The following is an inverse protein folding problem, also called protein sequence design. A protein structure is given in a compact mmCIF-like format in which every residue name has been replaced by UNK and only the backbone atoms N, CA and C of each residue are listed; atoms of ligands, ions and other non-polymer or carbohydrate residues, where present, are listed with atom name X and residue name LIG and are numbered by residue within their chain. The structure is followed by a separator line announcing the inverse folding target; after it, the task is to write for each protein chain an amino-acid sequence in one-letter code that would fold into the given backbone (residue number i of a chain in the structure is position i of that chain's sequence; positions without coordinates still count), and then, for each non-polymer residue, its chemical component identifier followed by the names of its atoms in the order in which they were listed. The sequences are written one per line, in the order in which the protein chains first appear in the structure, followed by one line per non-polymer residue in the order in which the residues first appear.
data_IF_547086181770
#
_entry.id   IF_547086181770
#
_cell.length_a   1.000
_cell.length_b   1.000
_cell.length_c   1.000
_cell.angle_alpha   90.00
_cell.angle_beta   90.00
_cell.angle_gamma   90.00
#
_symmetry.space_group_name_H-M   'P 1'
#
loop_
_entity.id
_entity.type
_entity.pdbx_description
1 polymer ?
#
# COMPACT_ATOMS: atom_id res chain seq x y z
N UNK A 1 14.20 5.80 1.20
CA UNK A 1 14.16 7.02 2.03
C UNK A 1 15.53 7.30 3.32
N UNK A 2 16.38 7.99 2.96
CA UNK A 2 17.71 7.92 3.71
C UNK A 2 17.12 7.95 5.58
N UNK A 3 15.99 8.36 5.61
CA UNK A 3 15.39 8.76 7.16
C UNK A 3 14.62 7.14 8.10
N UNK A 4 14.90 6.07 7.04
CA UNK A 4 14.38 4.61 7.96
C UNK A 4 15.29 3.88 7.03
N UNK A 5 16.66 4.06 6.33
CA UNK A 5 17.62 3.23 6.20
C UNK A 5 19.06 3.73 7.21
N UNK A 6 19.27 5.13 7.55
CA UNK A 6 20.76 5.58 8.06
C UNK A 6 20.51 5.97 9.55
N UNK A 7 21.31 5.22 10.65
CA UNK A 7 20.79 5.68 11.79
C UNK A 7 20.99 7.35 12.56
N UNK A 8 20.21 7.67 13.18
CA UNK A 8 20.29 9.09 13.32
C UNK A 8 21.62 9.81 13.72
N UNK A 9 22.29 9.29 14.06
CA UNK A 9 23.94 10.07 14.43
C UNK A 9 24.54 10.02 13.12
N UNK A 10 24.46 9.23 12.30
CA UNK A 10 24.83 9.37 11.11
C UNK A 10 24.26 10.79 10.64
N UNK A 11 22.73 10.16 10.58
CA UNK A 11 21.93 12.22 9.48
C UNK A 11 22.31 13.33 10.48
N UNK A 12 22.24 13.35 11.49
CA UNK A 12 22.83 14.39 12.37
C UNK A 12 24.24 15.22 11.81
N UNK A 13 25.15 14.14 11.22
CA UNK A 13 26.64 14.86 10.73
C UNK A 13 26.31 14.67 9.73
N UNK A 14 25.69 14.30 8.58
CA UNK A 14 25.71 14.09 6.96
C UNK A 14 24.59 15.39 6.65
N UNK A 15 25.29 15.48 5.24
CA UNK A 15 24.60 16.57 4.54
C UNK A 15 23.70 16.12 3.18
N UNK A 16 22.71 15.92 3.44
CA UNK A 16 21.80 15.38 2.64
C UNK A 16 21.30 15.47 1.11
N UNK A 17 21.94 15.42 0.70
CA UNK A 17 21.71 15.68 -0.83
C UNK A 17 20.67 14.86 -1.87
N UNK A 18 19.81 15.31 -1.88
CA UNK A 18 18.34 14.60 -3.02
C UNK A 18 18.99 15.10 -4.72
N UNK A 19 18.97 13.76 -4.90
CA UNK A 19 19.61 13.80 -6.76
C UNK A 19 18.08 13.92 -7.53
N UNK A 20 17.95 14.08 -8.68
CA UNK A 20 16.49 14.23 -9.17
C UNK A 20 16.98 13.36 -10.22
N UNK A 21 16.04 13.01 -10.70
CA UNK A 21 16.28 12.34 -12.35
C UNK A 21 16.90 13.06 -13.32
N UNK A 22 17.26 12.97 -14.26
CA UNK A 22 17.47 13.26 -15.62
C UNK A 22 16.53 14.02 -16.17
N UNK A 23 16.45 15.24 -16.84
CA UNK A 23 15.83 16.06 -17.99
C UNK A 23 15.72 14.45 -19.21
N UNK A 24 14.57 14.89 -20.44
CA UNK A 24 14.81 14.22 -21.56
C UNK A 24 16.22 15.01 -22.46
N UNK A 25 16.27 16.40 -22.02
CA UNK A 25 17.48 17.19 -22.46
C UNK A 25 18.73 16.31 -22.33
N UNK A 26 19.13 16.26 -20.98
CA UNK A 26 20.18 15.76 -20.35
C UNK A 26 20.46 14.38 -20.81
N UNK A 27 19.28 13.48 -20.87
CA UNK A 27 19.18 12.10 -21.35
C UNK A 27 19.69 11.88 -22.80
N UNK A 28 19.46 13.20 -23.62
CA UNK A 28 19.40 12.71 -24.80
C UNK A 28 21.12 13.30 -25.52
N UNK A 29 21.33 14.44 -24.90
CA UNK A 29 23.24 14.52 -24.94
C UNK A 29 24.00 13.46 -24.49
N UNK A 30 23.58 12.61 -23.61
CA UNK A 30 23.77 11.14 -22.44
C UNK A 30 24.01 10.58 -24.06
N UNK A 31 22.83 10.03 -24.51
CA UNK A 31 22.52 8.81 -25.32
C UNK A 31 23.48 9.02 -26.95
N UNK A 32 23.40 10.59 -27.23
CA UNK A 32 23.63 11.14 -28.87
C UNK A 32 25.53 11.07 -28.58
N UNK A 33 26.12 11.30 -27.25
CA UNK A 33 27.28 10.86 -26.86
C UNK A 33 27.71 9.70 -26.87
N UNK A 34 26.68 8.82 -26.54
CA UNK A 34 27.08 7.46 -26.32
C UNK A 34 26.97 6.71 -27.52
N UNK A 35 26.66 6.99 -28.78
CA UNK A 35 26.70 6.52 -29.86
C UNK A 35 27.91 7.16 -30.75
N UNK A 36 27.79 8.37 -30.59
CA UNK A 36 29.29 8.59 -31.41
C UNK A 36 30.53 8.63 -30.72
N UNK A 37 31.04 8.70 -29.28
CA UNK A 37 32.41 8.53 -28.62
C UNK A 37 32.62 7.35 -28.86
N UNK A 38 34.04 7.38 -28.92
CA UNK A 38 34.88 5.98 -28.68
C UNK A 38 34.79 4.85 -28.05
N UNK A 39 34.43 5.22 -27.09
CA UNK A 39 34.11 4.70 -25.77
C UNK A 39 32.83 4.10 -25.70
N UNK A 40 31.64 4.49 -26.50
CA UNK A 40 30.57 3.87 -26.70
C UNK A 40 30.47 3.17 -27.66
N UNK A 41 29.01 3.40 -28.65
CA UNK A 41 29.21 2.67 -30.06
C UNK A 41 30.03 2.79 -31.44
N UNK A 42 30.98 4.20 -31.27
CA UNK A 42 31.55 4.94 -32.57
C UNK A 42 30.91 5.04 -34.14
N UNK A 43 29.83 5.35 -33.76
CA UNK A 43 28.79 5.71 -35.05
C UNK A 43 28.66 4.22 -35.52
N UNK A 44 28.49 3.24 -34.61
CA UNK A 44 28.28 2.14 -35.34
C UNK A 44 27.28 1.70 -35.85
N UNK A 45 26.40 2.33 -35.19
CA UNK A 45 24.54 2.59 -35.36
C UNK A 45 24.15 4.07 -35.18
N UNK A 46 22.95 3.85 -35.90
CA UNK A 46 22.90 5.79 -36.23
C UNK A 46 21.38 5.24 -35.36
N UNK A 47 20.40 6.57 -34.52
CA UNK A 47 19.18 6.24 -33.72
C UNK A 47 18.23 6.99 -34.49
N UNK A 48 17.05 6.88 -35.27
CA UNK A 48 16.05 8.01 -35.78
C UNK A 48 15.83 8.65 -34.21
N UNK A 49 15.03 9.95 -34.44
CA UNK A 49 14.58 10.93 -34.33
C UNK A 49 13.25 10.05 -32.69
N UNK A 50 12.37 9.46 -33.61
CA UNK A 50 10.97 8.53 -32.96
C UNK A 50 11.96 7.60 -32.06
N UNK A 51 12.88 6.73 -32.37
CA UNK A 51 13.52 6.08 -31.80
C UNK A 51 14.27 6.06 -30.71
N UNK A 52 15.18 7.76 -30.84
CA UNK A 52 15.45 8.19 -29.32
C UNK A 52 14.44 8.64 -28.31
N UNK A 53 13.12 9.51 -29.18
CA UNK A 53 12.29 10.05 -28.59
C UNK A 53 11.67 8.88 -27.40
N UNK A 54 11.43 7.60 -27.74
CA UNK A 54 11.19 6.24 -27.14
C UNK A 54 12.06 6.10 -26.14
N UNK A 55 13.27 5.59 -26.72
CA UNK A 55 14.16 5.72 -25.55
C UNK A 55 14.28 6.51 -24.47
N UNK A 56 13.98 7.20 -24.77
CA UNK A 56 13.84 8.80 -23.52
C UNK A 56 13.07 8.58 -22.37
N UNK A 57 11.44 8.01 -23.15
CA UNK A 57 10.36 7.67 -22.32
C UNK A 57 10.14 6.97 -21.68
N UNK A 58 10.78 5.52 -22.40
CA UNK A 58 11.34 4.28 -21.00
C UNK A 58 12.18 4.41 -20.32
N UNK A 59 13.71 5.55 -20.75
CA UNK A 59 14.37 5.71 -19.72
C UNK A 59 13.97 6.28 -18.64
N UNK A 60 12.96 6.97 -18.60
CA UNK A 60 12.09 8.12 -17.43
C UNK A 60 13.07 8.55 -16.25
N UNK A 61 14.29 9.53 -17.22
CA UNK A 61 15.24 10.50 -16.20
C UNK A 61 16.64 9.60 -15.78
N UNK A 62 16.66 8.21 -16.02
CA UNK A 62 17.43 7.22 -15.74
C UNK A 62 18.29 6.82 -16.75
N UNK A 63 20.19 7.55 -16.97
CA UNK A 63 21.18 7.19 -17.40
C UNK A 63 21.21 5.88 -17.78
N UNK A 64 21.58 5.05 -16.70
CA UNK A 64 21.37 3.70 -16.82
C UNK A 64 20.72 3.04 -17.67
N UNK A 65 19.16 3.14 -17.80
CA UNK A 65 18.34 2.47 -17.95
C UNK A 65 18.77 2.87 -19.61
N UNK A 66 18.72 3.97 -19.74
CA UNK A 66 18.67 4.91 -21.08
C UNK A 66 19.77 3.78 -21.99
N UNK A 67 21.08 3.62 -21.32
CA UNK A 67 21.98 3.46 -21.93
C UNK A 67 22.27 1.67 -22.55
N UNK A 68 21.98 1.29 -21.37
CA UNK A 68 21.14 -0.72 -21.14
C UNK A 68 20.46 -0.71 -22.07
N UNK A 69 19.34 0.22 -22.51
CA UNK A 69 18.62 -0.33 -23.70
C UNK A 69 18.80 0.36 -24.93
N UNK A 70 20.02 1.24 -25.10
CA UNK A 70 20.67 1.83 -26.33
C UNK A 70 21.53 0.39 -26.80
N UNK A 71 22.39 0.01 -25.67
CA UNK A 71 23.18 -1.11 -26.13
C UNK A 71 22.87 -2.00 -26.34
N UNK A 72 21.87 -2.30 -26.31
CA UNK A 72 21.11 -3.94 -25.99
C UNK A 72 20.31 -3.61 -27.71
N UNK A 73 19.73 -2.33 -27.92
CA UNK A 73 19.35 -2.37 -29.48
C UNK A 73 20.14 -2.19 -30.12
N UNK A 74 21.51 -1.74 -30.22
CA UNK A 74 22.08 -1.63 -30.77
C UNK A 74 22.96 -2.48 -31.09
N UNK A 75 23.15 -3.43 -30.23
CA UNK A 75 23.85 -4.99 -30.38
C UNK A 75 22.89 -6.07 -31.51
N UNK A 76 21.38 -6.03 -31.14
CA UNK A 76 20.26 -6.50 -31.58
C UNK A 76 20.10 -5.90 -33.50
N UNK A 77 20.64 -4.33 -33.76
CA UNK A 77 20.42 -4.06 -34.63
C UNK A 77 21.58 -4.55 -35.59
N UNK A 78 23.29 -4.74 -34.82
CA UNK A 78 24.43 -5.23 -35.81
C UNK A 78 24.18 -6.66 -36.18
N UNK A 79 23.57 -7.56 -35.29
CA UNK A 79 23.34 -8.60 -35.54
C UNK A 79 22.34 -9.09 -36.56
N UNK A 80 21.16 -8.72 -36.96
CA UNK A 80 20.51 -8.43 -37.67
C UNK A 80 21.77 -8.02 -38.66
N UNK A 81 22.82 -7.31 -39.40
CA UNK A 81 23.40 -6.49 -40.43
C UNK A 81 23.02 -5.13 -40.54
N UNK A 82 22.04 -4.47 -39.64
CA UNK A 82 21.62 -3.03 -39.64
C UNK A 82 22.55 -2.22 -38.75
N UNK A 83 22.25 -1.01 -39.71
CA UNK A 83 23.50 0.49 -39.12
C UNK A 83 22.46 1.44 -38.54
N UNK A 84 21.22 0.76 -38.45
CA UNK A 84 20.05 2.29 -37.97
C UNK A 84 19.26 1.14 -36.81
N UNK A 85 18.88 1.45 -35.67
CA UNK A 85 18.46 1.07 -34.53
C UNK A 85 16.70 1.48 -35.11
N UNK A 86 15.84 0.58 -35.38
CA UNK A 86 14.56 0.93 -35.56
C UNK A 86 13.64 0.91 -34.23
N UNK A 87 12.68 1.42 -34.24
CA UNK A 87 11.34 1.61 -33.03
C UNK A 87 11.50 0.01 -32.88
N UNK A 88 11.13 -0.92 -33.62
CA UNK A 88 10.83 -2.03 -33.38
C UNK A 88 11.87 -2.75 -32.98
N UNK A 89 13.18 -2.30 -33.24
CA UNK A 89 14.17 -3.68 -32.66
C UNK A 89 14.28 -2.87 -31.25
N UNK A 90 14.27 -1.64 -30.79
CA UNK A 90 14.76 -1.14 -29.42
C UNK A 90 13.28 -1.84 -28.67
N UNK A 91 11.67 -1.68 -29.00
CA UNK A 91 10.57 -2.29 -28.38
C UNK A 91 10.84 -3.90 -27.96
N UNK A 92 11.30 -4.61 -29.33
CA UNK A 92 11.75 -6.32 -28.54
C UNK A 92 12.78 -6.13 -27.93
N UNK A 93 13.41 -5.50 -28.11
CA UNK A 93 14.61 -5.38 -27.00
C UNK A 93 14.69 -5.29 -25.91
N UNK A 94 13.71 -4.31 -25.74
CA UNK A 94 13.26 -3.23 -23.67
C UNK A 94 12.64 -4.50 -23.11
N UNK A 95 11.26 -5.04 -24.16
CA UNK A 95 10.62 -6.51 -23.22
C UNK A 95 11.34 -7.66 -22.91
N UNK A 96 12.92 -7.87 -23.56
CA UNK A 96 13.23 -8.70 -23.15
C UNK A 96 14.92 -8.20 -21.72
N UNK A 97 14.44 -6.37 -21.91
CA UNK A 97 16.00 -6.39 -20.36
C UNK A 97 14.92 -5.69 -19.28
N UNK A 98 13.44 -5.62 -19.24
CA UNK A 98 12.77 -5.23 -18.68
C UNK A 98 12.16 -6.15 -17.34
N UNK A 99 13.19 -7.04 -17.74
CA UNK A 99 12.87 -8.93 -16.74
C UNK A 99 13.71 -8.35 -15.53
N UNK A 100 14.82 -7.19 -15.46
CA UNK A 100 15.93 -6.61 -14.32
C UNK A 100 15.49 -5.76 -13.56
N UNK A 101 14.48 -5.56 -13.42
CA UNK A 101 13.82 -4.69 -12.70
C UNK A 101 14.46 -4.80 -11.33
N UNK A 102 14.81 -3.20 -10.40
CA UNK A 102 15.06 -3.55 -9.38
C UNK A 102 14.31 -3.63 -7.83
N UNK A 103 13.96 -4.45 -7.81
CA UNK A 103 12.81 -5.05 -7.10
C UNK A 103 13.17 -4.01 -5.06
N UNK A 104 14.37 -3.71 -5.02
CA UNK A 104 14.72 -2.75 -4.23
C UNK A 104 15.39 -1.51 -4.18
N UNK A 105 14.40 -0.99 -5.08
CA UNK A 105 15.28 0.50 -5.46
C UNK A 105 13.29 1.26 -4.45
N UNK A 106 13.96 2.69 -4.60
CA UNK A 106 12.92 3.60 -3.87
C UNK A 106 11.63 3.65 -5.05
N UNK A 107 11.59 3.69 -5.98
CA UNK A 107 10.74 3.81 -6.97
C UNK A 107 9.61 2.45 -7.12
N UNK A 108 10.07 1.70 -6.34
CA UNK A 108 9.16 0.35 -5.84
C UNK A 108 7.91 1.03 -4.71
N UNK A 109 8.81 1.49 -3.84
CA UNK A 109 7.76 2.06 -2.55
C UNK A 109 7.15 3.05 -3.11
N UNK A 110 7.56 3.77 -4.65
CA UNK A 110 6.90 4.99 -4.74
C UNK A 110 5.39 4.96 -5.68
N UNK A 111 5.62 3.64 -6.53
CA UNK A 111 4.49 3.49 -7.26
C UNK A 111 3.37 2.52 -6.01
N UNK A 112 4.01 1.56 -5.20
CA UNK A 112 3.16 0.98 -4.00
C UNK A 112 2.01 2.01 -3.81
N UNK A 113 3.04 3.16 -3.17
CA UNK A 113 2.15 4.00 -2.75
C UNK A 113 1.26 4.83 -3.53
N UNK A 114 1.53 5.02 -4.56
CA UNK A 114 0.83 6.04 -5.55
C UNK A 114 -0.55 5.05 -5.85
N UNK A 115 -0.17 3.49 -5.87
CA UNK A 115 -1.70 2.86 -6.02
C UNK A 115 -2.69 2.63 -5.02
N UNK A 116 -1.64 2.70 -3.56
CA UNK A 116 -2.74 3.14 -2.25
C UNK A 116 -3.74 4.41 -2.38
N UNK A 117 -2.78 5.37 -2.59
CA UNK A 117 -3.44 6.34 -2.19
C UNK A 117 -4.24 7.15 -3.93
N UNK A 118 -4.35 6.28 -4.78
CA UNK A 118 -5.11 6.42 -6.20
C UNK A 118 -6.87 5.73 -5.66
N UNK A 119 -6.41 4.34 -5.24
CA UNK A 119 -7.54 3.70 -3.97
C UNK A 119 -8.43 4.80 -3.63
N UNK A 120 -7.26 5.35 -2.28
CA UNK A 120 -7.99 5.62 -1.31
C UNK A 120 -8.88 7.22 -1.71
N UNK A 121 -8.28 7.87 -2.98
CA UNK A 121 -8.73 8.98 -3.74
C UNK A 121 -10.13 8.55 -4.36
N UNK A 122 -10.35 7.57 -4.65
CA UNK A 122 -11.00 6.92 -5.57
C UNK A 122 -11.19 7.16 -7.28
N UNK A 123 -9.73 7.48 -7.71
CA UNK A 123 -9.22 7.48 -8.90
C UNK A 123 -9.21 6.10 -9.31
N UNK A 124 -10.02 5.46 -9.53
CA UNK A 124 -9.94 3.71 -10.81
C UNK A 124 -8.85 3.81 -11.26
N UNK A 125 -9.32 4.91 -12.23
CA UNK A 125 -7.87 4.66 -13.61
C UNK A 125 -6.19 4.96 -13.37
N UNK A 126 -6.43 5.54 -12.62
CA UNK A 126 -4.95 5.69 -11.76
C UNK A 126 -4.76 4.84 -11.02
N UNK A 127 -5.37 4.22 -10.26
CA UNK A 127 -5.03 2.85 -9.35
C UNK A 127 -4.56 1.71 -10.45
N UNK A 128 -5.79 1.31 -11.39
CA UNK A 128 -5.28 0.69 -12.50
C UNK A 128 -4.03 0.53 -12.90
N UNK A 129 -3.46 1.84 -13.96
CA UNK A 129 -2.32 2.31 -14.10
C UNK A 129 -1.30 2.05 -13.31
N UNK A 130 -1.53 2.56 -12.20
CA UNK A 130 -0.23 2.15 -10.93
C UNK A 130 -0.12 0.62 -10.82
N UNK A 131 -1.22 -0.23 -10.98
CA UNK A 131 -1.24 -2.09 -10.80
C UNK A 131 -0.75 -2.56 -12.07
N UNK A 132 -0.89 -1.98 -12.99
CA UNK A 132 -0.19 -2.08 -14.34
C UNK A 132 1.37 -2.14 -14.00
N UNK A 133 1.74 -1.10 -14.27
CA UNK A 133 3.50 -0.70 -13.69
C UNK A 133 3.94 -1.74 -12.73
N UNK A 134 3.18 -1.90 -12.13
CA UNK A 134 4.21 -2.84 -10.76
C UNK A 134 3.71 -4.41 -11.34
N UNK A 135 2.92 -4.49 -12.10
CA UNK A 135 2.76 -5.94 -12.39
C UNK A 135 4.22 -6.08 -13.75
N UNK A 136 3.87 -5.38 -14.88
CA UNK A 136 4.81 -4.70 -15.62
C UNK A 136 6.26 -4.82 -15.07
N UNK A 137 6.78 -4.25 -14.13
CA UNK A 137 7.79 -4.47 -13.35
C UNK A 137 8.24 -5.91 -12.66
N UNK A 138 7.36 -7.00 -12.91
CA UNK A 138 7.66 -8.17 -12.49
C UNK A 138 7.49 -7.98 -10.82
N UNK A 139 6.82 -7.41 -10.04
CA UNK A 139 6.25 -7.15 -8.64
C UNK A 139 5.63 -8.23 -8.51
N UNK A 140 5.97 -8.76 -6.97
CA UNK A 140 5.54 -10.16 -6.65
C UNK A 140 3.68 -9.98 -6.30
N UNK A 141 3.13 -10.89 -7.11
CA UNK A 141 1.35 -10.74 -7.20
C UNK A 141 0.97 -10.84 -5.65
N UNK A 142 1.93 -11.40 -4.31
CA UNK A 142 1.16 -11.83 -3.50
C UNK A 142 1.60 -10.72 -2.55
N UNK A 143 2.74 -9.44 -2.93
CA UNK A 143 3.21 -8.13 -2.17
C UNK A 143 1.40 -7.26 -3.03
N UNK A 144 1.42 -6.95 -4.15
CA UNK A 144 0.35 -6.00 -4.19
C UNK A 144 -0.62 -7.30 -3.76
N UNK A 145 -1.01 -8.06 -3.69
CA UNK A 145 -2.14 -8.64 -2.95
C UNK A 145 -2.52 -8.00 -1.08
N UNK A 146 -1.27 -8.39 -0.80
CA UNK A 146 -1.30 -7.70 0.71
C UNK A 146 -1.61 -6.10 0.97
N UNK A 147 -0.84 -5.34 -0.18
CA UNK A 147 -1.30 -3.76 -0.01
C UNK A 147 -2.85 -3.86 -0.09
N UNK A 148 -3.33 -4.39 -1.23
CA UNK A 148 -4.76 -4.52 -0.94
C UNK A 148 -5.68 -4.45 -0.31
N UNK A 149 -5.09 -5.82 0.71
CA UNK A 149 -6.22 -6.35 1.65
C UNK A 149 -5.82 -5.12 2.61
N UNK A 150 -4.76 -4.29 3.48
CA UNK A 150 -4.06 -3.13 4.50
C UNK A 150 -4.84 -2.33 3.75
N UNK A 151 -5.05 -1.53 2.74
CA UNK A 151 -6.28 -0.68 1.96
C UNK A 151 -7.31 -1.17 2.05
N UNK A 152 -8.02 -2.05 2.22
CA UNK A 152 -9.55 -2.76 2.21
C UNK A 152 -9.77 -2.54 3.69
N UNK A 153 -9.29 -2.45 4.95
CA UNK A 153 -9.29 -2.33 6.19
C UNK A 153 -8.71 -0.80 6.77
N UNK A 154 -7.48 -0.15 5.78
CA UNK A 154 -7.18 1.40 6.77
C UNK A 154 -8.13 2.06 6.17
N UNK A 155 -8.63 2.16 4.95
CA UNK A 155 -9.27 3.31 3.61
C UNK A 155 -10.80 3.27 3.86
N UNK A 156 -10.67 1.84 3.55
CA UNK A 156 -12.46 1.38 3.45
C UNK A 156 -13.75 1.16 4.65
N UNK A 157 -12.93 0.33 5.39
CA UNK A 157 -12.89 -0.06 7.08
C UNK A 157 -14.46 -0.67 6.88
N UNK A 158 -15.81 -0.38 7.50
CA UNK A 158 -17.09 -0.78 7.53
C UNK A 158 -17.23 0.24 6.69
N UNK A 159 -16.98 1.22 5.73
CA UNK A 159 -17.85 2.10 5.43
C UNK A 159 -18.15 0.47 3.63
N UNK A 160 -17.70 0.02 3.30
CA UNK A 160 -17.99 -1.39 3.23
C UNK A 160 -17.71 -2.73 2.92
N UNK A 161 -18.69 -3.47 3.75
CA UNK A 161 -17.97 -4.83 5.04
C UNK A 161 -17.70 -5.91 3.79
N UNK A 162 -17.57 -5.72 2.76
CA UNK A 162 -17.13 -6.65 1.65
C UNK A 162 -15.92 -6.24 0.89
N UNK A 163 -14.97 -5.28 1.38
CA UNK A 163 -13.82 -4.78 0.56
C UNK A 163 -13.06 -5.73 1.30
N UNK A 164 -12.81 -5.93 2.71
CA UNK A 164 -11.77 -7.12 3.17
C UNK A 164 -12.18 -8.60 3.08
N UNK A 165 -12.95 -8.88 2.73
CA UNK A 165 -13.62 -10.39 1.92
C UNK A 165 -13.05 -10.43 0.65
N UNK A 166 -13.33 -9.26 -0.29
CA UNK A 166 -12.92 -9.62 -2.00
C UNK A 166 -11.36 -9.05 -1.87
N UNK A 167 -10.70 -8.18 -1.13
CA UNK A 167 -9.13 -8.30 -1.11
C UNK A 167 -8.36 -10.17 -0.91
N UNK A 168 -9.01 -10.40 0.66
CA UNK A 168 -8.92 -11.85 1.06
C UNK A 168 -8.79 -12.89 0.10
N UNK A 169 -10.31 -12.66 -0.44
CA UNK A 169 -10.39 -13.93 -1.87
C UNK A 169 -9.59 -13.53 -3.20
N UNK A 170 -9.07 -12.08 -3.51
CA UNK A 170 -8.23 -11.70 -4.35
C UNK A 170 -6.62 -12.53 -4.10
N UNK A 171 -6.37 -12.38 -2.90
CA UNK A 171 -5.12 -12.84 -2.71
C UNK A 171 -4.72 -14.18 -2.20
N UNK A 172 -5.83 -15.01 -2.07
CA UNK A 172 -5.92 -16.24 -2.05
C UNK A 172 -6.17 -16.95 -3.65
N UNK A 173 -6.84 -16.16 -4.87
CA UNK A 173 -7.19 -16.67 -5.61
C UNK A 173 -5.46 -16.66 -6.76
N UNK A 174 -5.13 -15.05 -6.34
CA UNK A 174 -3.47 -15.00 -6.84
C UNK A 174 -2.26 -15.88 -6.51
N UNK A 175 -2.21 -16.50 -5.38
CA UNK A 175 -1.59 -17.90 -4.69
C UNK A 175 -1.73 -18.51 -5.25
N UNK A 176 -3.45 -19.17 -5.94
CA UNK A 176 -3.52 -20.23 -6.68
C UNK A 176 -2.63 -20.42 -7.65
N UNK A 177 -3.21 -18.68 -8.42
CA UNK A 177 -3.11 -18.75 -10.10
C UNK A 177 -2.19 -18.50 -10.97
N UNK A 178 -1.43 -17.70 -10.13
CA UNK A 178 -0.17 -16.80 -11.08
C UNK A 178 -0.58 -15.59 -11.71
N UNK A 179 0.77 -15.40 -12.10
CA UNK A 179 0.72 -14.21 -13.64
C UNK A 179 0.54 -15.32 -14.76
N UNK A 180 0.30 -14.73 -15.91
CA UNK A 180 -0.21 -13.68 -16.42
C UNK A 180 -2.11 -13.71 -15.71
N UNK A 181 -2.69 -14.16 -15.35
CA UNK A 181 -4.05 -14.52 -14.83
C UNK A 181 -4.03 -13.63 -13.97
N UNK A 182 -3.76 -13.96 -12.50
CA UNK A 182 -3.96 -13.05 -11.71
C UNK A 182 -3.66 -11.73 -11.70
N UNK A 183 -3.17 -11.11 -12.85
CA UNK A 183 -3.43 -9.60 -13.18
C UNK A 183 -5.27 -9.13 -13.15
N UNK A 184 -5.69 -10.34 -13.59
CA UNK A 184 -7.54 -10.40 -13.91
C UNK A 184 -8.36 -10.06 -12.26
N UNK A 185 -7.66 -10.72 -11.22
CA UNK A 185 -8.29 -10.84 -10.40
C UNK A 185 -7.83 -9.81 -9.08
N UNK A 186 -6.85 -9.00 -9.53
CA UNK A 186 -6.11 -7.92 -8.89
C UNK A 186 -5.98 -7.21 -9.21
N UNK A 187 -7.05 -6.69 -10.57
CA UNK A 187 -7.74 -5.51 -11.15
C UNK A 187 -9.06 -5.22 -10.85
N UNK A 188 -9.79 -6.52 -10.68
CA UNK A 188 -10.98 -7.07 -10.16
C UNK A 188 -10.82 -6.31 -8.40
N UNK A 189 -10.32 -6.74 -8.14
CA UNK A 189 -10.13 -6.44 -6.11
C UNK A 189 -9.65 -4.32 -6.20
N UNK A 190 -9.06 -4.08 -6.71
CA UNK A 190 -8.41 -2.42 -7.17
C UNK A 190 -9.53 -2.09 -7.29
N UNK A 191 -10.44 -2.46 -8.64
CA UNK A 191 -11.83 -1.65 -9.35
C UNK A 191 -12.73 -1.23 -7.71
N UNK A 192 -12.50 -2.52 -7.46
CA UNK A 192 -14.12 -2.19 -6.08
C UNK A 192 -13.68 -1.78 -5.13
N UNK A 193 -12.06 -1.54 -4.22
CA UNK A 193 -11.46 -0.94 -4.01
C UNK A 193 -11.44 0.69 -3.84
N UNK A 194 -11.36 0.74 -5.64
CA UNK A 194 -11.23 2.24 -5.67
C UNK A 194 -12.88 2.82 -5.45
N UNK A 195 -13.72 2.12 -6.13
CA UNK A 195 -15.23 2.89 -5.92
C UNK A 195 -16.16 2.37 -4.46
N UNK A 196 -15.50 1.49 -3.89
CA UNK A 196 -15.92 1.25 -2.34
C UNK A 196 -16.09 3.09 -1.75
N UNK A 197 -17.45 2.96 -0.82
CA UNK A 197 -16.81 4.26 0.11
C UNK A 197 -15.78 4.18 0.96
N UNK A 198 -15.40 5.16 1.45
CA UNK A 198 -13.84 5.87 2.57
C UNK A 198 -14.71 6.17 3.69
N UNK A 199 -13.57 4.86 4.80
CA UNK A 199 -13.45 5.15 5.80
C UNK A 199 -12.43 4.70 6.84
N UNK A 200 -12.09 5.68 7.52
CA UNK A 200 -10.58 5.20 8.30
C UNK A 200 -11.09 5.04 9.76
N UNK A 201 -12.23 5.38 9.93
CA UNK A 201 -12.72 5.29 11.55
C UNK A 201 -12.15 3.88 12.27
N UNK A 202 -12.14 2.94 11.93
CA UNK A 202 -11.65 1.61 12.35
C UNK A 202 -9.94 2.04 12.56
N UNK A 203 -9.27 2.84 11.77
CA UNK A 203 -7.49 2.84 11.54
C UNK A 203 -7.55 3.82 12.92
N UNK A 204 -8.36 4.98 13.00
CA UNK A 204 -8.04 5.97 13.94
C UNK A 204 -8.50 5.35 15.12
N UNK A 205 -9.35 4.73 15.40
CA UNK A 205 -10.07 4.13 16.80
C UNK A 205 -8.81 2.90 17.21
N UNK A 206 -8.09 2.02 16.62
CA UNK A 206 -7.19 1.28 17.15
C UNK A 206 -6.16 2.31 17.23
N UNK A 207 -5.46 3.38 16.82
CA UNK A 207 -4.44 4.33 17.29
C UNK A 207 -4.38 4.68 18.11
N UNK A 208 -5.97 5.44 18.53
CA UNK A 208 -5.79 6.01 19.63
C UNK A 208 -5.92 5.16 20.70
N UNK A 209 -6.14 3.88 21.14
CA UNK A 209 -6.32 3.06 22.10
C UNK A 209 -5.05 2.73 22.14
N UNK A 210 -4.33 1.96 21.13
CA UNK A 210 -2.96 1.75 21.03
C UNK A 210 -2.10 3.21 21.68
N UNK A 211 -2.24 4.20 21.49
CA UNK A 211 -1.41 5.49 22.75
C UNK A 211 -2.17 5.55 23.94
N UNK A 212 -3.06 5.71 24.20
CA UNK A 212 -3.71 5.25 25.50
C UNK A 212 -2.36 4.61 26.28
N UNK A 213 -2.87 2.82 25.75
CA UNK A 213 -1.61 2.16 26.34
C UNK A 213 -0.25 2.36 26.35
N UNK A 214 0.24 2.71 25.73
CA UNK A 214 1.37 3.83 25.64
C UNK A 214 1.63 4.31 26.42
N UNK A 215 0.81 5.69 26.94
CA UNK A 215 0.77 6.35 27.65
C UNK A 215 0.67 5.97 29.18
N UNK A 216 0.79 4.42 29.30
CA UNK A 216 0.53 3.97 30.77
C UNK A 216 -1.06 4.28 31.25
N UNK A 217 -2.07 4.43 30.37
CA UNK A 217 -3.87 4.29 30.36
C UNK A 217 -4.39 2.88 30.81
N UNK A 218 -3.72 2.05 30.52
CA UNK A 218 -4.04 0.47 30.30
C UNK A 218 -5.00 0.05 31.72
N UNK A 219 -4.29 0.62 32.97
CA UNK A 219 -4.91 0.10 34.12
C UNK A 219 -5.56 -1.40 34.29
N UNK A 220 -5.56 -1.54 35.72
CA UNK A 220 -6.34 -2.71 35.99
C UNK A 220 -7.85 -3.54 35.14
N UNK A 221 -7.75 -4.18 34.91
CA UNK A 221 -9.12 -4.94 34.75
C UNK A 221 -10.08 -5.27 35.90
N UNK A 222 -11.28 -4.14 35.55
CA UNK A 222 -12.72 -4.42 36.29
C UNK A 222 -12.31 -5.79 37.15
N UNK A 223 -12.74 -6.06 38.50
CA UNK A 223 -12.72 -7.01 39.03
C UNK A 223 -13.41 -8.20 38.55
N UNK A 224 -14.83 -7.54 38.23
CA UNK A 224 -15.87 -8.66 38.21
C UNK A 224 -15.97 -9.18 36.45
N UNK A 225 -15.03 -8.58 36.11
CA UNK A 225 -14.42 -9.22 34.33
C UNK A 225 -13.37 -10.19 34.24
N UNK A 226 -12.40 -10.23 35.25
CA UNK A 226 -11.21 -11.20 35.36
C UNK A 226 -12.39 -12.38 35.63
N UNK A 227 -11.16 -13.73 34.77
CA UNK A 227 -11.68 -14.76 34.42
C UNK A 227 -12.20 -15.39 35.76
N UNK A 228 -13.05 -16.23 36.24
CA UNK A 228 -13.82 -16.73 37.59
C UNK A 228 -13.47 -18.14 37.44
N UNK A 229 -13.05 -18.87 36.32
CA UNK A 229 -12.78 -20.65 36.45
C UNK A 229 -11.87 -21.12 37.02
N UNK A 230 -11.24 -20.66 37.69
CA UNK A 230 -10.26 -21.53 38.32
C UNK A 230 -10.05 -21.21 40.50
N UNK A 231 -9.76 -22.16 41.04
CA UNK A 231 -9.89 -22.46 42.16
C UNK A 231 -9.08 -20.86 42.91
N UNK A 232 -9.98 -20.12 43.72
CA UNK A 232 -10.09 -19.12 44.27
C UNK A 232 -10.27 -17.89 43.49
N UNK A 233 -10.59 -17.93 42.35
CA UNK A 233 -11.30 -16.64 42.03
C UNK A 233 -11.79 -15.90 42.47
N UNK A 234 -13.07 -16.49 43.50
CA UNK A 234 -14.30 -16.21 44.26
C UNK A 234 -13.65 -15.32 45.61
N UNK A 235 -12.67 -15.63 46.23
CA UNK A 235 -11.82 -15.43 47.13
C UNK A 235 -10.63 -13.90 46.61
N UNK A 236 -10.79 -14.08 45.54
CA UNK A 236 -10.63 -12.22 44.90
C UNK A 236 -11.25 -11.86 44.39
N UNK A 237 -12.39 -12.02 44.68
CA UNK A 237 -13.49 -11.08 43.88
C UNK A 237 -13.88 -10.92 42.15
N UNK A 238 -13.02 -12.16 41.87
CA UNK A 238 -12.89 -11.88 40.34
C UNK A 238 -14.04 -12.62 39.60
N UNK A 239 -14.88 -12.28 38.95
CA UNK A 239 -16.14 -12.63 38.18
C UNK A 239 -17.34 -12.55 38.96
N UNK A 240 -17.21 -11.46 40.13
CA UNK A 240 -18.00 -11.17 41.16
C UNK A 240 -18.83 -9.92 40.75
N UNK A 241 -20.20 -10.20 40.69
CA UNK A 241 -21.31 -9.15 39.94
C UNK A 241 -21.13 -8.80 38.73
N UNK A 242 -20.10 -9.99 38.08
CA UNK A 242 -20.63 -9.75 36.50
C UNK A 242 -22.39 -9.92 35.51
N UNK A 243 -22.45 -8.91 35.31
CA UNK A 243 -23.93 -8.90 34.69
C UNK A 243 -23.88 -9.51 33.08
N UNK A 244 -24.29 -11.12 32.85
CA UNK A 244 -24.41 -11.06 31.75
C UNK A 244 -25.52 -11.07 30.70
N UNK A 245 -25.11 -10.58 29.45
CA UNK A 245 -25.65 -9.33 28.69
C UNK A 245 -26.66 -10.03 27.72
N UNK A 246 -26.52 -11.83 27.37
CA UNK A 246 -27.94 -12.33 26.89
C UNK A 246 -28.82 -12.53 28.07
N UNK A 247 -29.08 -12.35 29.74
CA UNK A 247 -30.21 -12.37 30.31
C UNK A 247 -31.09 -10.94 30.44
N UNK A 248 -30.46 -10.47 29.19
CA UNK A 248 -31.29 -8.71 29.35
C UNK A 248 -31.96 -8.66 27.91
N UNK A 249 -33.35 -8.37 28.17
CA UNK A 249 -34.02 -8.16 27.35
C UNK A 249 -33.39 -7.31 25.66
N UNK A 250 -32.45 -6.42 25.58
CA UNK A 250 -31.94 -5.90 24.44
C UNK A 250 -30.30 -6.50 24.54
N UNK A 251 -29.74 -7.47 25.36
CA UNK A 251 -28.74 -7.84 25.10
C UNK A 251 -27.24 -7.15 25.30
N UNK A 252 -28.05 -6.20 25.93
CA UNK A 252 -27.10 -5.38 26.55
C UNK A 252 -26.68 -4.58 27.92
N UNK A 253 -25.85 -5.00 29.12
CA UNK A 253 -25.86 -4.86 30.40
C UNK A 253 -25.18 -3.46 30.74
N UNK A 254 -26.14 -2.86 31.43
CA UNK A 254 -25.04 -1.48 31.83
C UNK A 254 -24.16 -1.66 33.39
N UNK A 255 -22.97 -2.06 32.86
CA UNK A 255 -22.04 -2.06 33.61
C UNK A 255 -20.69 -1.58 33.05
N UNK A 256 -19.80 -1.33 33.91
CA UNK A 256 -18.09 -0.35 33.43
C UNK A 256 -17.56 -1.89 33.08
N UNK A 257 -17.27 -2.12 31.43
CA UNK A 257 -16.70 -2.94 30.77
C UNK A 257 -14.65 -2.02 30.34
N UNK A 258 -14.67 -0.56 30.91
CA UNK A 258 -13.58 -0.40 30.47
C UNK A 258 -12.91 0.15 31.90
N UNK A 259 -11.24 -0.05 32.56
CA UNK A 259 -10.33 0.37 33.22
C UNK A 259 -11.21 1.81 33.51
N UNK A 260 -11.01 2.08 35.06
CA UNK A 260 -11.34 3.51 35.32
C UNK A 260 -10.40 4.61 34.84
N UNK A 261 -9.38 4.14 34.50
CA UNK A 261 -8.39 5.66 33.71
C UNK A 261 -9.18 5.92 32.09
N UNK A 262 -10.14 4.92 32.04
CA UNK A 262 -10.61 5.50 30.12
C UNK A 262 -11.86 5.18 30.23
N UNK A 263 -12.55 4.82 31.17
CA UNK A 263 -13.95 4.49 31.08
C UNK A 263 -14.52 5.64 30.77
N UNK A 264 -14.36 6.91 30.16
CA UNK A 264 -15.02 7.72 29.26
C UNK A 264 -14.50 8.00 27.98
N UNK A 265 -13.41 7.18 27.61
CA UNK A 265 -12.87 7.05 26.22
C UNK A 265 -13.93 6.42 25.26
N UNK A 266 -13.95 7.54 24.40
CA UNK A 266 -14.46 7.07 22.64
C UNK A 266 -13.68 6.63 21.73
N UNK A 267 -13.17 5.61 21.63
CA UNK A 267 -12.24 5.24 20.42
C UNK A 267 -12.81 5.39 19.11
N UNK A 268 -14.01 4.32 18.79
CA UNK A 268 -14.51 4.27 17.85
C UNK A 268 -15.63 5.57 16.87
N UNK A 269 -15.14 6.35 16.54
CA UNK A 269 -15.90 7.68 15.83
C UNK A 269 -16.57 6.93 14.22
N UNK A 270 -17.18 6.19 14.18
CA UNK A 270 -17.87 5.92 12.92
C UNK A 270 -18.28 6.79 11.91
N UNK A 271 -17.91 7.12 10.78
CA UNK A 271 -18.53 8.15 9.57
C UNK A 271 -20.18 7.46 9.25
N UNK A 272 -21.11 8.27 8.24
CA UNK A 272 -21.80 8.23 7.49
C UNK A 272 -21.91 7.57 6.05
N UNK A 273 -20.26 7.15 5.77
CA UNK A 273 -20.14 6.61 4.65
C UNK A 273 -21.06 5.59 4.46
N UNK A 274 -21.09 5.03 3.42
CA UNK A 274 -21.68 3.61 2.96
C UNK A 274 -22.37 2.98 3.73
N UNK A 275 -22.20 1.58 4.57
CA UNK A 275 -22.92 0.94 5.15
C UNK A 275 -22.29 1.44 6.86
N UNK A 276 -21.50 2.46 6.47
CA UNK A 276 -20.93 2.08 8.32
C UNK A 276 -22.07 3.40 8.69
N UNK A 277 -22.88 3.90 7.89
CA UNK A 277 -23.97 5.05 8.45
C UNK A 277 -24.44 3.96 9.37
N UNK A 278 -25.20 2.92 9.11
CA UNK A 278 -25.96 1.54 10.67
C UNK A 278 -25.00 1.67 11.49
N UNK A 279 -24.01 1.35 11.44
CA UNK A 279 -23.27 1.26 12.95
C UNK A 279 -23.25 2.60 13.98
N UNK A 280 -22.86 3.93 12.69
CA UNK A 280 -23.30 5.61 13.71
C UNK A 280 -24.36 4.88 14.54
N UNK A 281 -25.57 5.13 14.19
CA UNK A 281 -26.30 4.89 14.53
C UNK A 281 -27.18 3.77 15.80
N UNK A 282 -26.31 2.28 15.45
CA UNK A 282 -26.20 0.84 16.38
C UNK A 282 -24.72 2.04 17.90
N UNK A 283 -23.52 2.57 17.24
CA UNK A 283 -22.87 3.13 18.49
C UNK A 283 -23.31 3.89 19.54
N UNK A 284 -24.56 4.70 18.68
CA UNK A 284 -24.97 6.27 19.50
C UNK A 284 -26.00 5.30 20.07
N UNK A 285 -26.94 4.43 19.66
CA UNK A 285 -28.02 3.64 20.82
C UNK A 285 -27.13 2.65 21.54
N UNK A 286 -26.42 2.12 21.58
CA UNK A 286 -25.49 0.88 22.43
C UNK A 286 -24.81 1.84 23.51
N UNK A 287 -24.03 3.00 23.55
CA UNK A 287 -23.56 3.76 24.45
C UNK A 287 -24.87 4.82 25.61
N UNK A 288 -25.86 5.01 24.67
CA UNK A 288 -27.12 5.26 25.72
C UNK A 288 -27.53 4.29 26.46
N UNK A 289 -27.47 2.72 25.96
CA UNK A 289 -28.11 1.63 26.65
C UNK A 289 -27.07 1.07 28.08
N UNK A 290 -25.86 1.38 27.69
CA UNK A 290 -24.69 1.39 28.40
C UNK A 290 -24.18 2.56 29.44
N UNK A 291 -25.13 3.32 29.51
CA UNK A 291 -25.10 4.88 30.90
C UNK A 291 -24.05 5.67 30.48
N UNK A 292 -23.29 5.50 29.06
CA UNK A 292 -21.92 6.21 28.62
C UNK A 292 -22.58 7.70 28.43
N UNK A 293 -22.53 8.39 30.01
CA UNK A 293 -22.62 9.69 28.95
C UNK A 293 -21.60 10.97 28.02
N UNK A 294 -22.67 11.36 27.09
CA UNK A 294 -21.55 12.00 26.03
C UNK A 294 -20.23 13.39 26.92
N UNK A 295 -19.64 13.40 26.26
CA UNK A 295 -18.48 14.23 26.34
C UNK A 295 -18.69 15.56 26.37
#
# INVERSE_FOLDING_TARGET
DPYFSIISPLLSRSLLLTLEPLTDDDLRDLVRRAVSDERGLKDAVTLPEDTENHLLRIAGGDARRALTALEAAAGAALDKGESEVGLQTLEETVDRAAVKYDRDGDQHYDVASALIKSIRGSDVDAALHYLARMIEAGEDPRFIARRLMISASEDIGLADPNALPIAVAAAQAVAMIGFPEAALTLSHATIALALAPKSNAATMAIGAALDDVRKGLAGPVPPHLRDGHYKGAAKLGHAQGYVYPHDLPEGIAPQQYAPDAIQDREYYTPTRHGAEARYADAVEWTRKHLGRKRP
#
